data_IF_882084076951
#
_entry.id   IF_882084076951
#
_cell.length_a   1.000
_cell.length_b   1.000
_cell.length_c   1.000
_cell.angle_alpha   90.00
_cell.angle_beta   90.00
_cell.angle_gamma   90.00
#
_symmetry.space_group_name_H-M   'P 1'
#
loop_
_entity.id
_entity.type
_entity.pdbx_description
1 polymer ?
#
# COMPACT_ATOMS: atom_id res chain seq x y z
N UNK A 1 -38.79 -63.21 4.77
CA UNK A 1 -37.51 -62.68 4.36
C UNK A 1 -37.72 -61.77 3.33
N UNK A 2 -37.89 -60.20 4.03
CA UNK A 2 -37.57 -59.18 3.27
C UNK A 2 -37.22 -58.13 4.28
N UNK A 3 -36.37 -58.23 4.70
CA UNK A 3 -35.83 -57.09 5.39
C UNK A 3 -34.71 -56.24 5.55
N UNK A 4 -33.77 -56.90 4.43
CA UNK A 4 -32.14 -56.51 5.06
C UNK A 4 -32.01 -55.12 3.78
N UNK A 5 -32.86 -54.89 2.60
CA UNK A 5 -32.04 -54.55 1.67
C UNK A 5 -32.20 -52.78 2.17
N UNK A 6 -32.72 -52.04 3.23
CA UNK A 6 -32.90 -50.40 3.87
C UNK A 6 -31.21 -50.14 4.29
N UNK A 7 -30.63 -51.23 5.04
CA UNK A 7 -29.25 -50.77 5.78
C UNK A 7 -28.67 -50.46 4.91
N UNK A 8 -28.07 -50.98 3.56
CA UNK A 8 -27.45 -51.00 2.53
C UNK A 8 -27.13 -49.34 2.29
N UNK A 9 -28.53 -49.04 1.63
CA UNK A 9 -28.28 -47.39 1.30
C UNK A 9 -27.74 -46.54 2.11
N UNK A 10 -28.62 -46.65 3.25
CA UNK A 10 -27.58 -45.75 4.84
C UNK A 10 -26.40 -45.70 4.79
N UNK A 11 -25.35 -46.78 4.60
CA UNK A 11 -23.84 -46.89 4.27
C UNK A 11 -23.43 -45.88 3.40
N UNK A 12 -24.13 -45.98 2.31
CA UNK A 12 -23.71 -45.72 1.21
C UNK A 12 -23.64 -43.68 1.19
N UNK A 13 -25.16 -43.95 1.50
CA UNK A 13 -25.35 -42.47 1.67
C UNK A 13 -24.08 -41.48 2.99
N UNK A 14 -23.67 -42.18 3.89
CA UNK A 14 -22.76 -41.85 5.08
C UNK A 14 -21.64 -41.80 4.45
N UNK A 15 -20.73 -42.47 3.99
CA UNK A 15 -19.80 -42.38 2.94
C UNK A 15 -19.29 -41.09 2.27
N UNK A 16 -21.01 -40.95 1.02
CA UNK A 16 -20.48 -39.98 0.24
C UNK A 16 -20.43 -38.88 0.61
N UNK A 17 -21.37 -38.50 2.05
CA UNK A 17 -21.06 -37.74 3.06
C UNK A 17 -19.54 -36.83 3.49
N UNK A 18 -18.63 -38.15 4.07
CA UNK A 18 -17.54 -38.38 4.70
C UNK A 18 -16.86 -37.62 3.22
N UNK A 19 -16.69 -38.21 2.15
CA UNK A 19 -16.02 -37.89 1.02
C UNK A 19 -15.66 -36.51 0.42
N UNK A 20 -17.34 -35.71 0.84
CA UNK A 20 -17.57 -34.28 0.38
C UNK A 20 -16.95 -33.42 1.39
N UNK A 21 -16.66 -33.77 3.05
CA UNK A 21 -16.38 -33.25 3.94
C UNK A 21 -14.66 -33.31 3.77
N UNK A 22 -14.07 -34.01 3.59
CA UNK A 22 -12.74 -34.26 3.15
C UNK A 22 -12.18 -33.27 2.08
N UNK A 23 -13.36 -33.23 0.58
CA UNK A 23 -12.80 -32.74 -0.05
C UNK A 23 -12.82 -31.41 -0.21
N UNK A 24 -14.22 -30.62 1.21
CA UNK A 24 -13.57 -29.47 1.51
C UNK A 24 -12.85 -29.05 2.46
N UNK A 25 -12.05 -29.56 3.04
CA UNK A 25 -10.80 -29.52 4.27
C UNK A 25 -10.27 -29.24 3.26
N UNK A 26 -9.69 -30.07 2.86
CA UNK A 26 -8.63 -30.14 1.38
C UNK A 26 -8.61 -28.78 0.56
N UNK A 27 -9.66 -28.20 0.21
CA UNK A 27 -9.72 -27.19 -0.23
C UNK A 27 -9.67 -25.99 0.30
N UNK A 28 -10.25 -26.05 1.71
CA UNK A 28 -10.13 -24.86 2.61
C UNK A 28 -8.20 -24.74 3.49
N UNK A 29 -7.30 -26.15 3.10
CA UNK A 29 -6.04 -26.11 3.63
C UNK A 29 -5.41 -25.44 2.42
N UNK A 30 -6.22 -25.38 0.86
CA UNK A 30 -5.30 -25.25 0.26
C UNK A 30 -4.82 -23.55 -0.26
N UNK A 31 -5.90 -23.20 0.01
CA UNK A 31 -6.51 -21.49 0.41
C UNK A 31 -5.78 -20.84 1.12
N UNK A 32 -5.23 -21.68 2.23
CA UNK A 32 -4.61 -20.70 3.76
C UNK A 32 -2.96 -20.86 3.26
N UNK A 33 -2.34 -21.32 2.31
CA UNK A 33 -1.03 -21.56 1.66
C UNK A 33 -0.54 -19.89 0.79
N UNK A 34 -1.44 -19.46 0.11
CA UNK A 34 -1.20 -18.01 -0.70
C UNK A 34 -1.19 -16.71 0.10
N UNK A 35 -0.95 -16.54 0.55
CA UNK A 35 -1.02 -14.98 1.39
C UNK A 35 0.26 -14.70 2.26
N UNK A 36 1.51 -15.28 2.07
CA UNK A 36 2.90 -14.67 2.79
C UNK A 36 3.91 -14.24 2.17
N UNK A 37 3.63 -14.36 0.89
CA UNK A 37 5.01 -13.46 -0.07
C UNK A 37 5.02 -12.54 -1.14
N UNK A 38 4.59 -11.29 -0.80
CA UNK A 38 4.21 -9.95 -1.22
C UNK A 38 4.25 -9.10 -0.48
N UNK A 39 5.23 -8.60 0.49
CA UNK A 39 5.64 -7.71 1.48
C UNK A 39 6.68 -7.01 1.78
N UNK A 40 7.91 -7.87 0.67
CA UNK A 40 9.31 -7.07 1.10
C UNK A 40 9.77 -6.06 0.02
N UNK A 41 8.92 -5.36 -0.82
CA UNK A 41 9.79 -4.63 -1.83
C UNK A 41 9.77 -2.87 -2.23
N UNK A 42 9.38 -2.83 -0.69
CA UNK A 42 9.61 -0.98 -0.46
C UNK A 42 10.03 -0.39 0.69
N UNK A 43 11.04 -1.29 1.53
CA UNK A 43 11.92 -0.19 2.32
C UNK A 43 13.10 0.12 1.92
N UNK A 44 13.32 0.30 0.71
CA UNK A 44 14.76 0.86 -0.26
C UNK A 44 14.37 2.23 -0.88
N UNK A 45 13.83 3.32 -0.59
CA UNK A 45 13.37 4.94 -1.08
C UNK A 45 13.50 5.85 -0.29
N UNK A 46 13.76 5.55 1.33
CA UNK A 46 13.51 6.70 2.16
C UNK A 46 14.94 6.83 2.97
N UNK A 47 16.52 6.90 2.21
CA UNK A 47 17.64 6.82 3.04
C UNK A 47 18.70 7.89 2.04
N UNK A 48 18.28 8.71 1.24
CA UNK A 48 18.89 9.89 0.26
C UNK A 48 18.14 10.96 0.89
N UNK A 49 17.47 11.58 1.85
CA UNK A 49 16.95 12.72 1.85
C UNK A 49 17.62 13.40 2.93
N UNK A 50 18.38 12.52 4.05
CA UNK A 50 18.71 13.48 4.97
C UNK A 50 20.22 13.58 5.12
N UNK A 51 20.61 13.57 3.63
CA UNK A 51 22.48 14.05 4.12
C UNK A 51 22.00 15.58 2.98
N UNK A 52 21.08 16.16 2.60
CA UNK A 52 21.71 17.71 2.25
C UNK A 52 21.07 18.51 3.38
N UNK A 53 20.98 18.15 4.20
CA UNK A 53 20.13 18.99 5.59
C UNK A 53 21.47 19.21 6.97
N UNK A 54 22.83 18.13 6.21
CA UNK A 54 24.28 18.72 7.31
C UNK A 54 24.87 19.22 7.13
N UNK A 55 25.12 20.05 5.21
CA UNK A 55 26.13 21.16 4.71
C UNK A 55 25.43 22.11 4.95
N UNK A 56 24.44 22.97 5.22
CA UNK A 56 24.10 24.34 5.41
C UNK A 56 24.22 24.89 7.26
N UNK A 57 24.42 23.75 8.18
CA UNK A 57 25.10 23.86 8.96
C UNK A 57 26.52 24.55 9.62
N UNK A 58 27.60 23.52 8.27
CA UNK A 58 28.68 24.17 8.22
C UNK A 58 29.48 25.60 7.51
N UNK A 59 28.67 26.70 7.07
CA UNK A 59 28.71 28.06 6.92
C UNK A 59 28.19 28.96 7.76
N UNK A 60 27.46 28.62 8.89
CA UNK A 60 27.39 29.96 10.04
C UNK A 60 28.36 29.98 10.96
N UNK A 61 29.27 28.90 11.12
CA UNK A 61 30.15 29.24 11.85
C UNK A 61 31.66 29.66 11.53
N UNK A 62 31.72 29.87 10.03
CA UNK A 62 33.23 30.74 9.80
C UNK A 62 32.88 32.24 9.70
N UNK A 63 31.40 32.65 9.64
CA UNK A 63 31.58 34.46 9.98
C UNK A 63 31.58 35.02 11.29
N UNK A 64 31.64 34.40 12.32
CA UNK A 64 31.62 34.83 13.48
C UNK A 64 33.59 34.81 13.71
N UNK A 65 34.01 34.55 12.96
CA UNK A 65 36.08 34.74 13.44
C UNK A 65 36.31 36.08 12.92
N UNK A 66 35.76 36.32 11.81
CA UNK A 66 35.95 38.05 11.16
C UNK A 66 35.69 39.10 11.69
N UNK A 67 34.53 39.17 12.80
CA UNK A 67 34.53 40.25 13.61
C UNK A 67 35.28 40.46 15.13
N UNK A 68 35.85 39.97 15.47
CA UNK A 68 37.08 40.28 16.70
C UNK A 68 38.54 40.51 16.14
N UNK A 69 38.88 40.36 14.77
CA UNK A 69 39.86 41.08 14.30
C UNK A 69 40.13 43.00 14.32
N UNK A 70 38.43 43.28 14.13
CA UNK A 70 39.02 44.93 14.24
C UNK A 70 38.90 45.84 15.23
N UNK A 71 38.70 45.20 15.80
CA UNK A 71 38.93 45.72 17.29
C UNK A 71 40.08 46.10 17.97
N UNK A 72 41.04 45.59 17.55
CA UNK A 72 42.70 45.80 18.15
C UNK A 72 43.62 46.88 17.82
N UNK A 73 42.93 47.67 16.58
CA UNK A 73 43.37 48.58 15.96
C UNK A 73 42.89 49.87 16.08
N UNK A 74 42.10 50.48 16.69
CA UNK A 74 41.63 51.60 16.98
C UNK A 74 42.20 51.99 18.61
N UNK A 75 42.50 51.08 19.26
CA UNK A 75 43.59 51.52 20.60
C UNK A 75 44.90 52.70 20.43
N UNK A 76 45.59 52.25 18.77
CA UNK A 76 46.86 52.92 19.41
C UNK A 76 47.49 54.34 18.69
N UNK A 77 46.23 55.10 18.62
CA UNK A 77 46.70 56.27 17.97
C UNK A 77 45.90 57.63 18.74
N UNK A 78 46.03 57.05 20.21
CA UNK A 78 45.40 58.46 20.98
C UNK A 78 46.39 58.41 22.21
N UNK A 79 47.73 59.00 21.91
CA UNK A 79 48.45 58.83 23.21
C UNK A 79 49.50 60.01 22.91
N UNK A 80 49.21 61.08 22.65
CA UNK A 80 49.97 62.73 22.51
C UNK A 80 49.32 63.71 22.08
N UNK A 81 48.92 64.46 23.45
CA UNK A 81 49.60 65.85 23.48
C UNK A 81 49.14 66.12 24.81
N UNK A 82 49.84 66.61 25.89
CA UNK A 82 49.83 67.20 26.88
C UNK A 82 49.80 68.61 26.69
N UNK A 83 48.66 69.46 27.02
CA UNK A 83 48.71 70.83 27.05
C UNK A 83 47.90 71.36 28.39
N UNK A 84 48.37 72.03 29.14
CA UNK A 84 48.14 72.30 30.22
C UNK A 84 47.15 73.98 30.09
N UNK A 85 46.10 73.43 30.07
CA UNK A 85 45.02 74.83 30.09
C UNK A 85 44.54 75.18 31.61
N UNK A 86 44.18 76.41 31.60
CA UNK A 86 43.80 77.02 32.95
C UNK A 86 42.36 76.60 33.39
N UNK A 87 42.57 76.94 34.97
CA UNK A 87 40.98 76.66 35.57
C UNK A 87 39.96 77.58 35.41
N UNK A 88 39.10 76.91 34.50
CA UNK A 88 38.10 78.53 34.60
C UNK A 88 36.65 77.47 33.79
N UNK A 89 36.57 76.32 34.52
CA UNK A 89 35.23 75.60 33.60
C UNK A 89 34.41 74.82 34.82
N UNK A 90 33.91 75.12 36.44
CA UNK A 90 33.32 74.90 36.75
C UNK A 90 31.99 74.43 36.97
N UNK A 91 31.28 75.34 35.51
CA UNK A 91 29.95 74.87 35.62
C UNK A 91 28.96 74.34 34.40
N UNK A 92 30.35 74.04 33.50
CA UNK A 92 30.04 72.57 32.41
C UNK A 92 29.87 71.25 32.61
N UNK A 93 30.68 70.91 33.36
CA UNK A 93 30.58 69.92 34.26
C UNK A 93 29.42 68.68 34.70
N UNK A 94 28.67 69.79 35.04
CA UNK A 94 26.98 69.75 35.99
C UNK A 94 26.36 69.35 34.96
N UNK A 95 26.52 70.09 33.49
CA UNK A 95 25.53 69.90 32.22
C UNK A 95 25.84 68.82 31.42
N UNK A 96 27.11 68.11 32.08
CA UNK A 96 27.37 67.05 31.11
C UNK A 96 26.97 65.45 31.66
N UNK A 97 26.87 65.56 33.14
CA UNK A 97 26.45 63.93 33.69
C UNK A 97 24.85 64.55 33.84
N UNK A 98 23.58 65.22 33.23
CA UNK A 98 22.68 65.55 33.16
C UNK A 98 22.29 64.97 31.63
N UNK A 99 23.07 65.08 30.75
CA UNK A 99 23.03 64.67 29.49
C UNK A 99 23.34 62.95 29.27
N UNK A 100 24.06 62.65 29.82
CA UNK A 100 24.56 61.13 29.57
C UNK A 100 23.60 60.21 30.38
N UNK A 101 22.97 60.66 31.98
CA UNK A 101 21.74 59.97 32.23
C UNK A 101 20.69 59.90 31.31
N UNK A 102 20.72 60.57 30.72
CA UNK A 102 19.36 60.91 29.46
C UNK A 102 19.81 59.81 28.59
N UNK A 103 20.94 60.11 27.63
CA UNK A 103 21.49 59.17 26.74
C UNK A 103 21.61 57.67 27.91
N UNK A 104 21.55 57.33 28.70
CA UNK A 104 21.29 56.42 29.46
C UNK A 104 19.74 55.31 29.65
N UNK A 105 18.67 56.75 29.70
CA UNK A 105 17.51 56.12 30.10
C UNK A 105 17.22 56.19 28.83
N UNK A 106 17.38 56.72 27.47
CA UNK A 106 16.78 56.17 25.90
C UNK A 106 17.37 54.74 25.63
N UNK A 107 18.78 54.75 26.08
CA UNK A 107 19.20 52.95 25.21
C UNK A 107 18.77 52.24 26.36
N UNK A 108 18.31 51.92 27.58
CA UNK A 108 17.26 51.51 28.75
C UNK A 108 15.73 51.59 27.49
N UNK A 109 15.54 52.24 27.58
CA UNK A 109 13.97 52.21 27.03
C UNK A 109 13.66 51.89 25.56
N UNK A 110 14.90 51.81 24.74
CA UNK A 110 14.93 51.76 23.70
C UNK A 110 15.01 49.85 23.63
N UNK A 111 15.89 49.24 24.59
CA UNK A 111 15.90 47.72 24.71
C UNK A 111 14.75 47.44 25.42
N UNK A 112 14.41 48.07 25.88
CA UNK A 112 12.84 47.40 26.45
C UNK A 112 11.71 47.24 25.19
N UNK A 113 12.07 48.44 25.10
CA UNK A 113 10.75 48.03 23.40
C UNK A 113 10.89 47.16 22.38
N UNK A 114 12.37 46.73 22.24
CA UNK A 114 12.94 45.59 21.23
C UNK A 114 12.71 44.75 21.71
N UNK A 115 12.99 44.31 23.40
CA UNK A 115 12.35 42.87 24.43
C UNK A 115 11.14 42.82 23.92
N UNK A 116 10.15 43.57 24.57
CA UNK A 116 8.91 43.58 24.10
C UNK A 116 8.40 43.40 22.85
N UNK A 117 8.53 43.95 21.73
CA UNK A 117 8.55 43.49 20.44
C UNK A 117 9.18 42.16 20.05
N UNK A 118 10.29 41.92 20.61
CA UNK A 118 10.53 40.45 20.31
C UNK A 118 9.44 39.41 21.34
N UNK A 119 9.21 39.09 22.33
CA UNK A 119 8.56 38.48 22.93
C UNK A 119 7.64 38.75 22.32
N UNK A 120 6.68 39.72 22.23
CA UNK A 120 5.28 39.62 21.14
C UNK A 120 5.51 38.81 19.67
N UNK A 121 6.57 39.11 19.10
CA UNK A 121 6.89 38.35 18.08
C UNK A 121 7.12 37.00 18.30
N UNK A 122 7.71 36.63 19.42
CA UNK A 122 7.66 35.13 19.58
C UNK A 122 6.81 34.48 20.13
N UNK A 123 5.50 35.21 21.03
CA UNK A 123 4.52 34.68 20.87
C UNK A 123 3.43 34.91 19.83
N UNK A 124 3.45 35.32 18.84
CA UNK A 124 2.71 35.34 17.72
C UNK A 124 3.51 34.04 16.99
N UNK A 125 4.85 33.96 16.86
CA UNK A 125 5.54 32.94 15.80
C UNK A 125 4.76 31.24 16.45
N UNK A 126 4.95 30.87 17.72
CA UNK A 126 4.60 29.99 18.55
C UNK A 126 3.29 29.18 17.10
N UNK A 127 2.00 29.60 17.79
CA UNK A 127 0.73 29.65 17.28
C UNK A 127 1.23 29.58 14.93
N UNK A 128 1.78 30.21 14.65
CA UNK A 128 1.67 30.40 13.52
C UNK A 128 2.71 29.15 13.06
N UNK A 129 3.74 28.56 13.58
CA UNK A 129 4.85 27.45 13.66
C UNK A 129 3.51 26.52 14.08
N UNK A 130 2.45 26.02 14.32
CA UNK A 130 1.35 25.06 14.38
C UNK A 130 0.45 25.17 13.25
N UNK A 131 -0.06 26.09 12.64
CA UNK A 131 -0.85 26.29 12.05
C UNK A 131 -0.80 25.88 10.33
N UNK A 132 0.54 26.93 10.15
CA UNK A 132 0.67 26.28 8.83
C UNK A 132 1.02 24.50 8.67
N UNK A 133 1.74 23.98 9.55
CA UNK A 133 1.92 22.44 9.39
C UNK A 133 0.36 21.63 9.28
N UNK A 134 -0.59 22.42 10.08
CA UNK A 134 -2.26 21.77 10.12
C UNK A 134 -2.99 22.57 9.15
N UNK A 135 -2.51 23.22 8.45
CA UNK A 135 -3.25 24.10 7.28
C UNK A 135 -2.56 23.16 6.15
N UNK A 136 -1.44 22.79 6.35
CA UNK A 136 -0.71 21.92 4.64
C UNK A 136 -1.07 20.33 5.38
N UNK A 137 -1.44 19.69 6.18
CA UNK A 137 -1.91 18.98 6.88
C UNK A 137 -3.38 18.22 5.92
N UNK A 138 -4.17 19.33 6.39
CA UNK A 138 -5.52 19.68 6.08
C UNK A 138 -5.89 18.94 4.65
N UNK A 139 -5.76 19.23 3.64
CA UNK A 139 -5.77 18.82 1.98
C UNK A 139 -5.11 18.19 1.78
N UNK A 140 -3.82 17.95 2.53
CA UNK A 140 -2.79 16.14 2.26
C UNK A 140 -3.62 15.19 2.86
N UNK A 141 -4.68 14.99 3.78
CA UNK A 141 -5.56 14.39 4.43
C UNK A 141 -6.85 14.01 3.28
N UNK A 142 -7.30 15.73 3.12
CA UNK A 142 -8.31 14.93 2.24
C UNK A 142 -7.74 14.93 0.63
N UNK A 143 -6.62 14.88 0.36
CA UNK A 143 -6.20 14.23 -1.08
C UNK A 143 -5.82 13.05 -1.00
N UNK A 144 -5.57 12.07 0.25
CA UNK A 144 -5.27 10.69 0.77
C UNK A 144 -6.65 9.92 0.38
N UNK A 145 -7.94 10.48 1.45
CA UNK A 145 -9.10 9.90 1.65
C UNK A 145 -9.75 10.26 0.34
N UNK A 146 -9.42 11.01 -0.76
CA UNK A 146 -10.14 11.49 -2.23
C UNK A 146 -9.25 9.75 -3.04
N UNK A 147 -8.42 9.93 -2.83
CA UNK A 147 -7.22 8.84 -3.62
C UNK A 147 -7.98 7.23 -3.00
N UNK A 148 -8.26 6.76 -1.93
CA UNK A 148 -9.13 5.88 -0.91
C UNK A 148 -10.14 5.82 -1.94
N UNK A 149 -11.24 6.45 -2.03
CA UNK A 149 -12.73 6.66 -2.54
C UNK A 149 -12.38 6.52 -3.95
N UNK A 150 -11.65 6.91 -4.57
CA UNK A 150 -10.94 6.47 -5.99
C UNK A 150 -10.77 5.29 -6.72
N UNK A 151 -10.00 4.52 -5.42
CA UNK A 151 -9.96 3.41 -5.93
C UNK A 151 -10.42 2.24 -5.30
N UNK A 152 -11.62 2.93 -3.92
CA UNK A 152 -12.38 1.80 -3.95
C UNK A 152 -13.81 1.96 -4.76
N UNK A 153 -13.98 2.66 -5.68
CA UNK A 153 -15.06 3.41 -6.47
C UNK A 153 -14.87 2.38 -8.18
N UNK A 154 -13.38 2.21 -8.34
CA UNK A 154 -12.72 1.60 -9.01
C UNK A 154 -12.70 -0.22 -8.96
N UNK A 155 -12.04 -0.80 -7.69
CA UNK A 155 -12.41 -2.13 -7.35
C UNK A 155 -13.99 -2.67 -7.23
N UNK A 156 -15.13 -1.53 -6.98
CA UNK A 156 -16.36 -2.17 -7.07
C UNK A 156 -16.57 -1.79 -8.31
N UNK A 157 -16.35 -1.72 -9.17
CA UNK A 157 -16.39 -1.42 -10.53
C UNK A 157 -16.09 -3.18 -11.24
N UNK A 158 -14.51 -3.24 -10.77
CA UNK A 158 -13.97 -4.42 -11.63
C UNK A 158 -14.53 -5.94 -10.68
N UNK A 159 -15.43 -5.55 -9.56
CA UNK A 159 -15.48 -7.04 -9.11
C UNK A 159 -16.61 -7.30 -10.09
N UNK A 160 -17.66 -6.75 -10.41
CA UNK A 160 -18.83 -7.54 -10.98
C UNK A 160 -18.17 -7.76 -12.57
N UNK A 161 -17.12 -6.74 -13.24
CA UNK A 161 -16.49 -7.56 -14.44
C UNK A 161 -16.03 -8.76 -14.53
N UNK A 162 -14.96 -9.12 -12.91
CA UNK A 162 -14.56 -10.17 -12.73
C UNK A 162 -15.46 -11.20 -12.59
N UNK A 163 -16.51 -11.41 -12.39
CA UNK A 163 -18.04 -12.12 -12.10
C UNK A 163 -18.60 -12.33 -13.15
N UNK A 164 -18.83 -11.69 -13.87
CA UNK A 164 -19.03 -11.48 -15.75
C UNK A 164 -18.11 -12.72 -16.79
N UNK A 165 -16.92 -12.49 -16.75
CA UNK A 165 -15.66 -13.49 -17.10
C UNK A 165 -16.00 -14.73 -16.14
N UNK A 166 -16.13 -14.65 -14.98
CA UNK A 166 -15.84 -16.45 -14.32
C UNK A 166 -17.15 -17.09 -15.07
N UNK A 167 -18.44 -16.05 -15.01
CA UNK A 167 -19.71 -16.87 -15.15
C UNK A 167 -19.80 -17.09 -17.13
N UNK A 168 -18.99 -16.25 -17.76
CA UNK A 168 -18.51 -16.79 -19.09
C UNK A 168 -17.59 -17.96 -19.41
N UNK A 169 -16.94 -17.98 -18.52
CA UNK A 169 -15.94 -19.62 -18.36
C UNK A 169 -16.28 -20.66 -18.02
N UNK A 170 -17.39 -20.14 -16.98
CA UNK A 170 -18.56 -21.56 -16.23
C UNK A 170 -19.07 -22.43 -17.05
N UNK A 171 -19.79 -21.22 -18.28
CA UNK A 171 -20.51 -21.26 -19.43
C UNK A 171 -19.94 -22.02 -20.55
N UNK A 172 -18.84 -21.56 -20.77
CA UNK A 172 -18.54 -22.23 -22.06
C UNK A 172 -17.84 -23.92 -21.26
N UNK A 173 -17.19 -23.74 -20.05
CA UNK A 173 -16.70 -25.28 -19.22
C UNK A 173 -17.99 -26.31 -19.90
N UNK A 174 -19.34 -25.61 -19.12
CA UNK A 174 -20.27 -26.50 -19.46
C UNK A 174 -20.66 -27.37 -21.04
N UNK A 175 -20.88 -26.53 -21.52
CA UNK A 175 -20.81 -26.13 -22.93
C UNK A 175 -19.86 -27.38 -23.33
N UNK A 176 -18.75 -27.45 -23.01
CA UNK A 176 -17.17 -28.60 -23.45
C UNK A 176 -18.26 -29.86 -22.80
N UNK A 177 -18.70 -29.47 -21.77
CA UNK A 177 -18.88 -30.86 -21.29
C UNK A 177 -19.81 -31.89 -21.54
N UNK A 178 -20.97 -30.63 -21.67
CA UNK A 178 -22.15 -31.24 -22.69
C UNK A 178 -21.71 -31.76 -23.89
N UNK A 179 -21.13 -30.88 -24.50
CA UNK A 179 -20.27 -32.21 -25.96
C UNK A 179 -19.38 -32.96 -25.76
N UNK A 180 -19.05 -33.48 -24.76
CA UNK A 180 -18.17 -34.13 -24.60
C UNK A 180 -19.04 -35.39 -24.36
N UNK A 181 -20.14 -35.07 -23.08
CA UNK A 181 -20.97 -36.14 -22.99
C UNK A 181 -22.15 -36.73 -24.17
N UNK A 182 -22.40 -35.89 -25.32
CA UNK A 182 -23.44 -36.38 -26.27
C UNK A 182 -22.38 -37.13 -27.15
N UNK A 183 -20.92 -36.51 -27.03
CA UNK A 183 -19.88 -37.25 -27.91
C UNK A 183 -19.86 -38.82 -27.61
N UNK A 184 -19.92 -39.11 -26.35
CA UNK A 184 -19.70 -40.02 -25.54
C UNK A 184 -21.11 -41.17 -25.83
N UNK A 185 -21.87 -40.84 -25.67
CA UNK A 185 -22.77 -41.33 -26.13
C UNK A 185 -23.09 -41.77 -27.14
N UNK A 186 -23.29 -40.87 -28.09
CA UNK A 186 -23.55 -41.24 -29.87
C UNK A 186 -22.27 -42.52 -29.99
N UNK A 187 -20.84 -42.13 -29.25
CA UNK A 187 -20.11 -43.67 -29.04
C UNK A 187 -20.45 -44.66 -28.77
N UNK A 188 -21.11 -44.72 -27.61
CA UNK A 188 -21.93 -45.82 -27.26
C UNK A 188 -23.34 -46.40 -27.91
N UNK A 189 -23.72 -45.33 -28.27
CA UNK A 189 -24.93 -45.88 -29.14
C UNK A 189 -24.10 -46.79 -30.64
N UNK A 190 -23.16 -46.18 -30.93
CA UNK A 190 -22.67 -46.81 -32.05
C UNK A 190 -22.09 -48.41 -31.82
N UNK A 191 -21.12 -48.39 -30.67
CA UNK A 191 -21.01 -49.82 -30.11
C UNK A 191 -21.62 -50.43 -30.06
N UNK A 192 -23.09 -50.16 -29.10
CA UNK A 192 -24.02 -51.21 -29.04
C UNK A 192 -24.79 -51.63 -30.33
N UNK A 193 -24.47 -50.83 -31.46
CA UNK A 193 -25.42 -50.72 -32.80
C UNK A 193 -24.75 -51.77 -33.70
N UNK A 194 -23.38 -51.83 -33.53
CA UNK A 194 -21.93 -52.90 -34.04
C UNK A 194 -22.56 -54.03 -33.22
N UNK A 195 -22.52 -54.07 -32.16
CA UNK A 195 -22.50 -55.53 -31.66
C UNK A 195 -23.88 -56.28 -31.76
N UNK A 196 -25.10 -55.60 -31.98
CA UNK A 196 -26.39 -56.16 -32.40
C UNK A 196 -26.17 -56.33 -33.71
N UNK A 197 -25.40 -55.71 -34.63
CA UNK A 197 -25.23 -55.98 -36.02
C UNK A 197 -24.45 -57.69 -36.18
N UNK A 198 -23.06 -57.49 -35.03
CA UNK A 198 -22.30 -58.68 -35.27
C UNK A 198 -23.30 -60.04 -34.53
N UNK A 199 -23.92 -59.86 -33.91
CA UNK A 199 -25.22 -60.70 -32.87
C UNK A 199 -25.95 -61.30 -34.30
N UNK A 200 -26.15 -60.44 -35.12
CA UNK A 200 -27.45 -61.05 -36.51
C UNK A 200 -26.88 -61.70 -36.81
N UNK A 201 -25.62 -61.46 -37.65
CA UNK A 201 -24.78 -61.96 -38.80
C UNK A 201 -24.03 -63.48 -37.91
N UNK A 202 -23.91 -63.58 -36.51
CA UNK A 202 -23.48 -64.66 -36.13
C UNK A 202 -24.80 -65.66 -36.38
N UNK A 203 -26.23 -64.91 -35.95
CA UNK A 203 -27.32 -65.76 -35.64
C UNK A 203 -27.92 -66.47 -37.57
N UNK A 204 -27.75 -65.58 -38.33
CA UNK A 204 -27.53 -66.03 -40.15
C UNK A 204 -26.65 -66.77 -40.25
N UNK A 205 -25.47 -66.89 -39.52
CA UNK A 205 -24.81 -67.86 -40.09
C UNK A 205 -24.93 -69.18 -39.31
N UNK A 206 -25.23 -69.46 -38.75
CA UNK A 206 -25.98 -70.66 -37.50
C UNK A 206 -27.08 -71.34 -38.44
N UNK A 207 -27.87 -70.51 -38.63
CA UNK A 207 -28.93 -70.54 -40.01
C UNK A 207 -28.36 -71.24 -40.89
N UNK A 208 -27.73 -70.38 -42.08
CA UNK A 208 -27.20 -71.20 -42.93
C UNK A 208 -26.26 -72.69 -43.04
N UNK A 209 -25.77 -72.60 -41.78
CA UNK A 209 -24.90 -73.94 -41.34
C UNK A 209 -25.99 -75.21 -41.27
N UNK A 210 -27.12 -74.52 -40.36
CA UNK A 210 -27.94 -75.79 -40.03
C UNK A 210 -29.08 -75.95 -41.32
N UNK A 211 -28.95 -75.00 -41.99
CA UNK A 211 -29.72 -75.65 -43.66
C UNK A 211 -28.93 -76.47 -44.31
N UNK A 212 -27.57 -76.24 -44.30
CA UNK A 212 -26.54 -77.20 -45.60
C UNK A 212 -26.52 -78.43 -44.77
N UNK A 213 -26.28 -78.43 -43.22
CA UNK A 213 -26.27 -80.03 -42.65
C UNK A 213 -27.37 -80.87 -42.32
N UNK A 214 -28.67 -79.78 -42.89
CA UNK A 214 -30.40 -81.14 -43.10
C UNK A 214 -30.14 -81.28 -44.53
N UNK A 215 -29.95 -80.29 -45.44
CA UNK A 215 -29.79 -80.90 -47.00
C UNK A 215 -28.46 -82.04 -46.97
N UNK A 216 -27.65 -82.42 -46.36
CA UNK A 216 -26.84 -83.53 -46.03
C UNK A 216 -27.36 -84.57 -45.51
N UNK A 217 -27.77 -83.94 -44.33
CA UNK A 217 -28.71 -85.45 -44.03
C UNK A 217 -29.48 -86.40 -44.80
N UNK A 218 -30.43 -85.71 -45.90
CA UNK A 218 -32.03 -85.80 -46.65
C UNK A 218 -30.94 -86.37 -48.24
N UNK A 219 -29.52 -85.98 -48.26
CA UNK A 219 -28.91 -86.77 -49.30
C UNK A 219 -28.45 -88.03 -49.17
#
# INVERSE_FOLDING_TARGET
>A
MIANDADDDAAAAAAAAAAAAAAAAAAAAAAADVDEDENDAEEEQGQEEDEEQEEEQGEEEEEEEEEEEQEEEEEAMCNSSSSNAPAARGHHLMSIKKIRNYCLGLSASLTLVILVMLVMLLMLAKPLMLVVPLMLLMPLMLLMLLMLLMHAMIVMRLIPLMLVMLAMLLMSLMLVLLLMLVMLLTLLMLVMLLMLAMLVLLMLLILVHLVILVMLVMH
#
